data_IF_158388600220
#
_entry.id   IF_158388600220
#
_cell.length_a   1.000
_cell.length_b   1.000
_cell.length_c   1.000
_cell.angle_alpha   90.00
_cell.angle_beta   90.00
_cell.angle_gamma   90.00
#
_symmetry.space_group_name_H-M   'P 1'
#
loop_
_entity.id
_entity.type
_entity.pdbx_description
1 polymer ?
#
# COMPACT_ATOMS: atom_id res chain seq x y z
N UNK A 1 -13.72 6.14 -8.76
CA UNK A 1 -14.32 4.61 -8.01
C UNK A 1 -15.86 5.18 -8.36
N UNK A 2 -16.51 4.61 -9.62
CA UNK A 2 -18.24 5.17 -9.91
C UNK A 2 -19.01 4.40 -9.95
N UNK A 3 -18.99 2.99 -9.04
CA UNK A 3 -20.02 2.80 -8.60
C UNK A 3 -20.93 2.45 -7.03
N UNK A 4 -22.54 2.67 -6.69
CA UNK A 4 -22.58 2.97 -5.80
C UNK A 4 -21.89 1.81 -4.61
N UNK A 5 -22.05 0.10 -5.12
CA UNK A 5 -21.55 -0.56 -4.17
C UNK A 5 -20.06 -0.27 -3.66
N UNK A 6 -19.30 0.44 -4.46
CA UNK A 6 -17.78 0.47 -4.24
C UNK A 6 -17.71 1.91 -3.37
N UNK A 7 -18.33 2.58 -3.22
CA UNK A 7 -18.68 4.18 -2.28
C UNK A 7 -18.92 3.62 -1.20
N UNK A 8 -19.99 2.33 -1.25
CA UNK A 8 -20.59 1.67 -0.02
C UNK A 8 -19.67 1.00 0.90
N UNK A 9 -18.96 0.46 0.18
CA UNK A 9 -17.68 -0.09 0.97
C UNK A 9 -16.72 0.89 1.27
N UNK A 10 -16.40 1.63 0.82
CA UNK A 10 -15.21 2.24 1.51
C UNK A 10 -16.21 3.42 2.43
N UNK A 11 -17.59 3.57 2.38
CA UNK A 11 -18.20 4.40 3.48
C UNK A 11 -18.33 3.66 4.78
N UNK A 12 -18.64 2.34 4.59
CA UNK A 12 -18.51 1.13 5.93
C UNK A 12 -17.26 0.89 6.29
N UNK A 13 -16.12 0.60 5.46
CA UNK A 13 -14.40 0.88 6.02
C UNK A 13 -14.61 2.32 7.02
N UNK A 14 -14.67 3.62 6.50
CA UNK A 14 -14.79 4.66 6.91
C UNK A 14 -15.11 4.64 8.35
N UNK A 15 -16.47 4.31 8.49
CA UNK A 15 -17.27 4.51 9.72
C UNK A 15 -16.64 3.11 10.95
N UNK A 16 -16.21 1.80 10.60
CA UNK A 16 -15.41 0.62 11.15
C UNK A 16 -14.33 0.86 11.80
N UNK A 17 -13.68 1.63 10.89
CA UNK A 17 -11.88 2.23 11.31
C UNK A 17 -11.48 3.36 11.53
N UNK A 18 -12.51 4.41 11.29
CA UNK A 18 -12.15 5.55 11.57
C UNK A 18 -10.75 6.41 11.09
N UNK A 19 -10.16 5.94 9.81
CA UNK A 19 -8.97 6.16 8.92
C UNK A 19 -8.29 7.61 8.87
N UNK A 20 -7.53 7.74 9.60
CA UNK A 20 -6.68 9.54 9.30
C UNK A 20 -6.50 9.48 7.71
N UNK A 21 -6.16 8.73 7.19
CA UNK A 21 -5.74 8.72 5.94
C UNK A 21 -6.21 7.93 4.93
N UNK A 22 -6.73 7.70 3.75
CA UNK A 22 -7.37 6.44 2.78
C UNK A 22 -6.18 7.04 1.88
N UNK A 23 -5.44 5.69 1.03
CA UNK A 23 -4.72 6.04 -0.04
C UNK A 23 -6.01 4.47 -0.73
N UNK A 24 -6.04 5.54 -2.37
CA UNK A 24 -7.18 4.55 -3.04
C UNK A 24 -6.37 4.43 -4.33
N UNK A 25 -6.50 3.24 -5.07
CA UNK A 25 -5.83 3.00 -6.36
C UNK A 25 -6.53 2.84 -7.69
N UNK A 26 -6.58 2.59 -8.84
CA UNK A 26 -7.56 2.12 -9.67
C UNK A 26 -8.88 2.72 -9.77
N UNK A 27 -9.05 4.14 -9.51
CA UNK A 27 -10.09 4.65 -9.25
C UNK A 27 -10.93 4.80 -10.38
N UNK A 28 -10.21 5.00 -11.99
CA UNK A 28 -11.19 4.97 -12.93
C UNK A 28 -11.97 6.30 -12.80
N UNK A 29 -11.69 7.55 -11.77
CA UNK A 29 -12.54 8.91 -11.56
C UNK A 29 -11.55 9.85 -11.82
N UNK A 30 -12.22 11.08 -12.35
CA UNK A 30 -11.56 12.11 -12.19
C UNK A 30 -11.64 12.98 -10.95
N UNK A 31 -11.05 14.24 -10.66
CA UNK A 31 -10.77 14.87 -9.78
C UNK A 31 -12.29 15.24 -8.92
N UNK A 32 -13.33 15.86 -9.69
CA UNK A 32 -14.52 16.27 -9.55
C UNK A 32 -15.22 14.99 -8.85
N UNK A 33 -15.12 14.11 -9.34
CA UNK A 33 -16.04 12.76 -8.79
C UNK A 33 -15.49 12.57 -7.22
N UNK A 34 -13.96 12.51 -7.64
CA UNK A 34 -13.19 12.30 -6.29
C UNK A 34 -13.65 13.34 -4.82
N UNK A 35 -13.79 14.44 -5.38
CA UNK A 35 -14.20 15.81 -4.40
C UNK A 35 -15.51 14.94 -3.84
N UNK A 36 -16.55 14.94 -4.75
CA UNK A 36 -17.82 14.54 -3.76
C UNK A 36 -17.93 13.29 -3.14
N UNK A 37 -16.66 12.24 -3.16
CA UNK A 37 -16.79 11.58 -2.45
C UNK A 37 -16.03 11.83 -1.46
N UNK A 38 -14.58 13.15 -1.32
CA UNK A 38 -14.35 13.19 -0.34
C UNK A 38 -15.22 13.98 0.85
N UNK A 39 -16.07 15.00 0.28
CA UNK A 39 -17.23 15.54 1.21
C UNK A 39 -18.24 14.61 1.48
N UNK A 40 -18.51 13.50 0.82
CA UNK A 40 -19.52 12.33 1.27
C UNK A 40 -18.93 11.64 2.34
N UNK A 41 -17.36 11.38 2.17
CA UNK A 41 -16.94 10.49 3.49
C UNK A 41 -16.27 11.83 4.94
N UNK A 42 -16.76 13.16 4.33
CA UNK A 42 -15.78 14.08 5.29
C UNK A 42 -14.77 14.07 5.76
N UNK A 43 -14.07 13.81 4.80
CA UNK A 43 -12.30 14.28 5.01
C UNK A 43 -12.05 15.57 4.58
N UNK A 44 -10.74 16.05 5.39
CA UNK A 44 -10.29 17.50 5.55
C UNK A 44 -10.09 18.22 3.75
N UNK A 45 -9.45 17.18 3.14
CA UNK A 45 -8.53 16.83 2.11
C UNK A 45 -8.03 16.11 1.07
N UNK A 46 -7.57 16.12 -0.08
CA UNK A 46 -7.82 15.68 -1.24
C UNK A 46 -6.78 15.41 -2.12
N UNK A 47 -5.56 14.53 -2.80
CA UNK A 47 -4.99 14.82 -3.61
C UNK A 47 -5.26 13.83 -4.46
N UNK A 48 -5.49 13.94 -5.88
CA UNK A 48 -6.32 13.22 -6.98
C UNK A 48 -4.60 12.93 -8.32
N UNK A 49 -4.70 11.85 -8.46
CA UNK A 49 -4.11 11.86 -10.09
C UNK A 49 -5.23 11.30 -10.82
N UNK A 50 -5.75 11.92 -12.29
CA UNK A 50 -7.07 11.27 -12.55
C UNK A 50 -6.67 10.14 -13.39
N UNK A 51 -7.56 9.66 -13.95
CA UNK A 51 -7.10 8.20 -14.60
C UNK A 51 -7.50 8.83 -16.11
N UNK A 52 -6.58 7.94 -16.98
CA UNK A 52 -6.40 8.00 -18.50
C UNK A 52 -7.81 6.81 -19.41
N UNK A 53 -8.72 7.26 -19.45
CA UNK A 53 -9.79 6.58 -19.63
C UNK A 53 -10.70 6.26 -18.85
N UNK A 54 -10.02 4.11 -19.07
CA UNK A 54 -10.60 3.62 -18.07
C UNK A 54 -9.56 2.76 -17.41
N UNK A 55 -8.19 3.80 -17.34
CA UNK A 55 -6.83 2.90 -16.59
C UNK A 55 -6.64 3.96 -15.69
N UNK A 56 -6.34 3.21 -14.50
CA UNK A 56 -5.16 4.06 -13.44
C UNK A 56 -6.34 4.65 -12.77
N UNK A 57 -5.51 6.05 -11.94
CA UNK A 57 -6.63 6.91 -11.39
C UNK A 57 -5.93 6.50 -9.95
N UNK A 58 -5.79 7.27 -9.02
CA UNK A 58 -5.08 7.31 -7.44
C UNK A 58 -5.87 8.57 -7.22
N UNK A 59 -5.78 8.68 -5.73
CA UNK A 59 -6.73 9.51 -4.96
C UNK A 59 -6.17 9.28 -3.58
N UNK A 60 -5.82 10.27 -3.33
CA UNK A 60 -5.23 10.34 -1.42
C UNK A 60 -6.55 11.18 -0.79
N UNK A 61 -7.18 10.65 0.37
CA UNK A 61 -7.90 11.18 1.25
C UNK A 61 -7.22 11.41 2.75
N UNK A 62 -7.47 12.34 3.23
CA UNK A 62 -7.32 12.75 4.87
C UNK A 62 -7.75 13.60 5.59
N UNK A 63 -7.81 13.33 6.88
CA UNK A 63 -8.80 14.01 8.21
C UNK A 63 -8.70 15.06 8.72
N UNK A 64 -7.23 15.12 8.71
CA UNK A 64 -6.16 16.64 9.39
C UNK A 64 -5.15 17.05 8.51
N UNK A 65 -4.72 18.90 9.42
CA UNK A 65 -4.02 18.99 8.39
C UNK A 65 -2.64 18.40 7.73
N UNK A 66 -2.53 17.89 7.05
CA UNK A 66 -1.20 17.29 6.63
C UNK A 66 -0.71 17.82 5.61
N UNK A 67 0.94 18.20 5.33
CA UNK A 67 2.07 18.14 4.56
C UNK A 67 1.57 16.91 3.53
N UNK A 68 1.04 17.43 1.95
CA UNK A 68 0.82 16.53 1.00
C UNK A 68 1.66 16.88 0.10
N UNK A 69 2.79 16.07 -0.85
CA UNK A 69 3.35 16.07 -2.42
C UNK A 69 2.84 14.97 -2.60
N UNK A 70 2.45 15.28 -4.24
CA UNK A 70 2.24 14.45 -5.46
C UNK A 70 3.60 14.98 -6.36
N UNK A 71 4.27 13.57 -6.34
CA UNK A 71 5.17 12.96 -7.08
C UNK A 71 5.26 12.11 -7.86
N UNK A 72 4.94 12.09 -9.38
CA UNK A 72 4.90 11.60 -10.34
C UNK A 72 3.38 11.05 -10.03
N UNK A 73 3.84 9.35 -9.86
CA UNK A 73 2.54 8.24 -10.03
C UNK A 73 2.84 7.75 -8.48
N UNK A 74 3.09 8.28 -7.38
CA UNK A 74 2.87 8.31 -6.09
C UNK A 74 2.68 9.27 -5.47
N UNK A 75 1.96 8.77 -4.63
CA UNK A 75 1.48 10.67 -3.47
C UNK A 75 2.21 9.95 -1.97
N UNK A 76 2.91 11.31 -1.44
CA UNK A 76 3.56 11.64 -0.30
C UNK A 76 3.00 12.39 0.51
N UNK A 77 2.93 11.62 1.88
CA UNK A 77 2.27 12.65 2.90
C UNK A 77 3.38 12.30 3.53
N UNK A 78 3.77 13.67 4.36
CA UNK A 78 4.55 13.80 5.27
C UNK A 78 3.93 13.94 6.63
N UNK A 79 3.69 13.66 7.64
CA UNK A 79 3.37 13.76 9.12
C UNK A 79 4.50 14.43 9.74
N UNK A 80 4.16 14.73 10.83
CA UNK A 80 5.16 15.85 11.79
C UNK A 80 6.09 14.44 12.15
N UNK A 81 6.00 12.84 12.80
CA UNK A 81 6.56 12.15 13.16
C UNK A 81 6.84 10.90 12.22
N UNK A 82 6.15 10.64 11.12
CA UNK A 82 6.06 10.12 10.34
C UNK A 82 6.29 9.88 8.53
N UNK A 83 6.31 9.46 7.84
CA UNK A 83 6.07 9.74 6.27
C UNK A 83 5.19 8.05 5.93
N UNK A 84 3.99 8.96 4.66
CA UNK A 84 3.14 7.49 4.41
C UNK A 84 3.31 7.83 3.10
N UNK A 85 3.70 6.78 2.31
CA UNK A 85 3.88 6.98 0.39
C UNK A 85 2.27 5.89 -0.11
N UNK A 86 1.79 6.32 -0.67
CA UNK A 86 0.82 5.40 -1.65
C UNK A 86 1.47 5.74 -3.09
N UNK A 87 1.64 4.35 -3.68
CA UNK A 87 2.49 4.13 -4.84
C UNK A 87 1.55 3.23 -5.63
N UNK A 88 1.67 3.61 -6.98
CA UNK A 88 1.55 3.14 -7.58
C UNK A 88 2.08 3.08 -9.03
N UNK A 89 2.48 1.86 -9.47
CA UNK A 89 3.56 1.82 -10.22
C UNK A 89 2.91 1.89 -11.94
N UNK A 90 3.91 1.99 -12.61
CA UNK A 90 3.21 2.34 -13.88
C UNK A 90 2.87 0.34 -14.54
N UNK A 91 2.02 0.79 -15.18
CA UNK A 91 1.59 -0.69 -16.07
C UNK A 91 2.18 -1.16 -17.12
N UNK A 92 2.96 -0.97 -17.58
CA UNK A 92 4.29 -0.39 -18.99
C UNK A 92 5.26 -1.44 -18.27
N UNK A 93 5.36 -2.93 -18.63
CA UNK A 93 6.98 -3.77 -18.03
C UNK A 93 7.80 -3.03 -18.50
N UNK A 94 8.20 -2.65 -19.85
CA UNK A 94 9.70 -1.67 -19.64
C UNK A 94 9.83 -0.77 -19.14
N UNK A 95 8.59 0.06 -18.40
CA UNK A 95 8.88 1.31 -17.85
C UNK A 95 8.10 1.10 -15.95
N UNK A 96 8.36 -0.21 -15.70
CA UNK A 96 8.17 -0.14 -14.19
C UNK A 96 8.83 -0.17 -13.51
N UNK A 97 10.57 -0.39 -13.91
CA UNK A 97 11.73 -0.35 -13.15
C UNK A 97 12.12 0.84 -12.80
N UNK A 98 11.60 1.63 -13.69
CA UNK A 98 11.70 3.33 -13.18
C UNK A 98 11.05 3.91 -12.02
N UNK A 99 9.53 3.06 -12.17
CA UNK A 99 8.81 3.79 -11.00
C UNK A 99 9.47 2.91 -9.28
N UNK A 100 9.85 1.93 -9.59
CA UNK A 100 10.58 1.10 -8.14
C UNK A 100 11.24 1.70 -7.29
N UNK A 101 12.40 2.68 -8.24
CA UNK A 101 13.68 3.57 -8.14
C UNK A 101 12.94 5.13 -7.02
N UNK A 102 12.34 5.02 -7.68
CA UNK A 102 11.82 6.58 -7.07
C UNK A 102 11.60 6.68 -5.30
N UNK A 103 10.89 5.91 -4.98
CA UNK A 103 10.36 5.73 -2.98
C UNK A 103 11.90 5.51 -2.88
N UNK A 104 12.83 4.73 -2.71
CA UNK A 104 14.08 4.72 -1.97
C UNK A 104 14.88 6.05 -2.18
N UNK A 105 14.77 6.69 -3.15
CA UNK A 105 15.59 7.36 -3.19
C UNK A 105 14.50 9.05 -2.97
N UNK A 106 14.01 8.86 -2.65
CA UNK A 106 12.67 9.83 -1.50
C UNK A 106 13.30 9.65 -0.27
N UNK A 107 13.11 8.25 0.22
CA UNK A 107 13.56 8.10 1.48
C UNK A 107 15.02 8.68 2.10
N UNK A 108 15.75 8.34 1.03
CA UNK A 108 17.24 8.76 1.26
C UNK A 108 17.32 10.57 1.76
N UNK A 109 16.49 11.08 1.09
CA UNK A 109 16.49 12.74 1.66
C UNK A 109 15.75 13.07 3.28
N UNK A 110 15.15 12.05 3.34
CA UNK A 110 14.09 13.03 5.08
C UNK A 110 14.35 11.03 6.33
N UNK A 111 15.00 11.90 7.34
CA UNK A 111 14.63 10.33 8.28
C UNK A 111 13.84 10.38 9.44
N UNK A 112 12.53 10.38 8.71
CA UNK A 112 11.35 9.79 9.51
C UNK A 112 11.19 8.65 9.10
N UNK A 113 10.44 8.04 10.28
CA UNK A 113 9.83 6.46 10.03
C UNK A 113 8.98 6.40 8.86
N UNK A 114 9.08 5.53 7.85
CA UNK A 114 8.26 5.32 6.88
C UNK A 114 7.43 4.09 6.17
N UNK A 115 6.10 4.12 6.06
CA UNK A 115 5.46 3.46 5.08
C UNK A 115 5.03 3.40 3.97
N UNK A 116 5.40 2.61 3.02
CA UNK A 116 4.99 2.47 1.93
C UNK A 116 3.92 1.56 1.20
N UNK A 117 3.29 1.79 1.08
CA UNK A 117 2.05 0.64 0.53
C UNK A 117 1.53 1.04 -1.29
N UNK A 118 0.73 0.17 -1.80
CA UNK A 118 0.19 0.75 -3.02
C UNK A 118 0.38 -1.06 -4.02
N UNK A 119 0.29 -0.48 -5.14
CA UNK A 119 0.28 -1.40 -6.09
C UNK A 119 1.81 -1.20 -7.00
N UNK A 120 2.54 -1.97 -6.61
CA UNK A 120 3.96 -2.07 -7.71
C UNK A 120 4.06 -3.03 -8.47
N UNK A 121 2.69 -3.56 -9.14
CA UNK A 121 2.90 -4.47 -9.90
C UNK A 121 4.32 -5.52 -10.48
N UNK A 122 5.11 -5.38 -9.21
CA UNK A 122 6.08 -6.83 -8.69
C UNK A 122 5.50 -7.72 -8.20
N UNK A 123 6.54 -8.80 -8.94
CA UNK A 123 6.33 -9.58 -7.85
C UNK A 123 8.06 -9.85 -7.30
N UNK A 124 7.91 -10.37 -5.78
CA UNK A 124 9.57 -10.46 -5.39
C UNK A 124 9.75 -12.44 -5.54
N UNK A 125 8.71 -12.92 -5.92
CA UNK A 125 9.19 -14.05 -6.36
C UNK A 125 7.93 -14.84 -6.93
N UNK A 126 7.83 -15.70 -8.25
CA UNK A 126 7.53 -16.55 -9.05
C UNK A 126 6.65 -17.45 -7.57
N UNK A 127 6.67 -18.15 -6.83
CA UNK A 127 5.92 -18.58 -5.78
C UNK A 127 4.74 -17.35 -5.44
N UNK A 128 4.74 -15.99 -5.53
CA UNK A 128 3.57 -14.86 -5.31
C UNK A 128 2.80 -14.83 -6.28
N UNK A 129 2.44 -15.84 -7.69
CA UNK A 129 2.08 -16.05 -9.36
C UNK A 129 1.24 -17.45 -8.98
N UNK A 130 -0.10 -17.18 -8.50
CA UNK A 130 -0.67 -18.56 -8.96
C UNK A 130 -1.27 -18.36 -10.24
N UNK A 131 -1.12 -19.32 -11.27
CA UNK A 131 -1.16 -19.74 -12.78
C UNK A 131 -0.94 -18.74 -13.74
N UNK A 132 -0.68 -18.96 -15.19
CA UNK A 132 -0.89 -18.40 -16.35
C UNK A 132 1.05 -18.46 -16.23
N UNK A 133 2.06 -17.54 -17.22
CA UNK A 133 3.21 -17.68 -17.31
C UNK A 133 4.24 -17.35 -15.99
N UNK A 134 5.37 -18.06 -15.50
CA UNK A 134 6.33 -17.78 -15.02
C UNK A 134 6.70 -16.11 -15.22
N UNK A 135 7.16 -15.42 -14.60
CA UNK A 135 7.90 -14.12 -14.83
C UNK A 135 9.15 -14.19 -15.34
N UNK A 136 9.61 -13.82 -16.05
CA UNK A 136 11.23 -13.62 -16.35
C UNK A 136 12.03 -13.33 -15.32
N UNK A 137 13.18 -14.25 -14.83
CA UNK A 137 13.34 -13.66 -13.48
C UNK A 137 14.27 -12.73 -13.51
N UNK A 138 14.84 -11.94 -14.74
CA UNK A 138 14.86 -10.56 -14.93
C UNK A 138 14.13 -9.54 -14.54
N UNK A 139 12.85 -9.61 -14.26
CA UNK A 139 11.63 -8.84 -14.20
C UNK A 139 11.69 -8.89 -12.55
N UNK A 140 11.80 -10.16 -11.59
CA UNK A 140 11.24 -10.47 -10.58
C UNK A 140 13.31 -10.14 -9.89
N UNK A 141 14.17 -10.01 -10.74
CA UNK A 141 15.21 -9.67 -9.73
C UNK A 141 15.42 -8.41 -9.65
N UNK A 142 14.97 -7.60 -10.66
CA UNK A 142 14.75 -6.10 -10.84
C UNK A 142 13.89 -5.62 -9.98
N UNK A 143 12.61 -6.38 -9.45
CA UNK A 143 11.81 -5.40 -8.44
C UNK A 143 12.36 -5.90 -6.86
N UNK A 144 13.34 -7.16 -6.63
CA UNK A 144 13.57 -7.41 -5.78
C UNK A 144 14.66 -6.65 -5.31
N UNK A 145 15.54 -6.41 -6.29
CA UNK A 145 16.53 -5.44 -6.05
C UNK A 145 16.66 -4.45 -5.60
N UNK A 146 15.84 -3.28 -6.67
CA UNK A 146 15.61 -2.14 -6.54
C UNK A 146 15.13 -1.72 -4.70
N UNK A 147 14.19 -2.42 -3.62
CA UNK A 147 14.16 -1.91 -2.30
C UNK A 147 15.39 -2.11 -1.58
N UNK A 148 16.47 -3.08 -2.19
CA UNK A 148 17.55 -3.65 -0.92
C UNK A 148 18.21 -2.74 -0.85
N UNK A 149 18.32 -1.85 -2.55
CA UNK A 149 19.57 -0.45 -1.95
C UNK A 149 19.15 0.25 -0.91
N UNK A 150 18.45 0.45 -0.59
CA UNK A 150 17.91 0.85 0.51
C UNK A 150 17.37 1.05 2.22
N UNK A 151 17.76 -0.30 2.64
CA UNK A 151 17.09 -0.94 3.78
C UNK A 151 15.70 -0.58 4.00
N UNK A 152 14.98 -0.54 3.14
CA UNK A 152 13.73 0.17 3.48
C UNK A 152 12.79 -0.40 3.53
N UNK A 153 12.78 -1.62 3.38
CA UNK A 153 11.61 -2.65 3.07
C UNK A 153 11.60 -4.25 4.21
N UNK A 154 11.16 -4.54 5.15
CA UNK A 154 10.48 -5.44 6.05
C UNK A 154 9.48 -6.88 4.37
N UNK A 155 10.24 -7.62 4.32
CA UNK A 155 9.45 -8.04 3.36
C UNK A 155 8.94 -9.48 4.39
N UNK A 156 7.45 -9.49 3.94
CA UNK A 156 6.67 -9.93 5.09
C UNK A 156 6.15 -11.65 4.18
N UNK A 157 7.07 -12.25 4.37
CA UNK A 157 7.09 -13.58 3.49
C UNK A 157 5.73 -14.82 4.26
N UNK A 158 5.67 -13.91 5.72
CA UNK A 158 4.77 -14.63 5.97
C UNK A 158 3.07 -14.71 5.59
N UNK A 159 3.22 -14.12 5.20
CA UNK A 159 1.49 -13.76 4.30
C UNK A 159 1.29 -15.31 3.24
N UNK A 160 2.33 -15.78 2.63
CA UNK A 160 2.21 -16.93 1.24
C UNK A 160 1.78 -18.23 2.65
N UNK A 161 1.83 -18.50 3.54
CA UNK A 161 1.68 -19.49 4.94
C UNK A 161 -0.12 -19.25 4.61
N UNK A 162 -0.65 -17.96 4.81
CA UNK A 162 -2.09 -17.78 4.96
C UNK A 162 -2.33 -18.08 3.50
N UNK A 163 -2.18 -18.15 2.53
CA UNK A 163 -2.57 -18.02 1.02
C UNK A 163 -2.50 -19.44 1.06
N UNK A 164 -1.34 -20.76 1.35
CA UNK A 164 -1.15 -22.10 1.06
C UNK A 164 -2.27 -22.69 2.05
N UNK A 165 -2.64 -22.25 3.04
CA UNK A 165 -3.32 -23.02 3.96
C UNK A 165 -4.78 -22.65 3.24
N UNK A 166 -5.12 -21.95 2.71
CA UNK A 166 -6.33 -21.74 1.72
C UNK A 166 -6.42 -22.47 0.95
N UNK A 167 -5.43 -22.55 -0.14
CA UNK A 167 -5.31 -23.91 -1.36
C UNK A 167 -4.76 -24.90 -1.47
N UNK A 168 -4.62 -25.38 -0.01
CA UNK A 168 -3.84 -26.77 0.13
C UNK A 168 -4.66 -27.98 0.04
N UNK A 169 -4.33 -29.18 -0.86
CA UNK A 169 -5.50 -29.80 -1.79
C UNK A 169 -6.60 -29.61 -2.11
N UNK A 170 -6.06 -28.65 -2.68
CA UNK A 170 -7.19 -27.55 -3.74
C UNK A 170 -7.05 -28.16 -5.22
N UNK A 171 -7.50 -29.09 -5.56
CA UNK A 171 -7.18 -29.97 -6.95
C UNK A 171 -7.73 -29.61 -8.53
N UNK A 172 -8.80 -29.19 -8.21
CA UNK A 172 -9.88 -29.21 -9.10
C UNK A 172 -10.55 -27.31 -9.22
N UNK A 173 -9.65 -27.41 -10.34
CA UNK A 173 -10.30 -25.79 -11.13
C UNK A 173 -11.63 -25.70 -11.82
N UNK A 174 -12.05 -26.86 -12.20
CA UNK A 174 -13.45 -26.41 -12.57
C UNK A 174 -14.65 -26.51 -11.40
N UNK A 175 -14.35 -26.53 -9.82
CA UNK A 175 -15.01 -26.61 -8.98
C UNK A 175 -15.40 -24.99 -8.24
N UNK A 176 -15.90 -24.30 -9.67
CA UNK A 176 -15.97 -22.97 -9.42
C UNK A 176 -16.45 -22.72 -8.34
N UNK A 177 -17.39 -23.61 -7.37
CA UNK A 177 -17.86 -22.97 -5.87
C UNK A 177 -16.98 -22.92 -4.83
N UNK A 178 -15.66 -24.51 -5.19
CA UNK A 178 -14.68 -24.12 -4.03
C UNK A 178 -13.81 -23.07 -4.13
N UNK A 179 -13.80 -23.05 -5.79
CA UNK A 179 -12.49 -21.58 -5.99
C UNK A 179 -13.33 -20.33 -5.31
N UNK A 180 -14.23 -20.18 -5.83
CA UNK A 180 -15.31 -18.74 -4.49
C UNK A 180 -14.96 -18.89 -3.10
N UNK A 181 -15.64 -19.93 -2.82
CA UNK A 181 -15.01 -20.29 -0.96
C UNK A 181 -13.47 -19.94 -0.59
N UNK A 182 -12.51 -20.71 -1.48
CA UNK A 182 -11.39 -20.67 -1.00
C UNK A 182 -11.01 -19.13 -1.03
N UNK A 183 -11.07 -18.23 -2.13
CA UNK A 183 -11.02 -16.85 -2.28
C UNK A 183 -11.82 -16.37 -0.93
N UNK A 184 -12.71 -16.34 -0.90
CA UNK A 184 -13.26 -15.52 0.32
C UNK A 184 -12.57 -15.85 1.73
N UNK A 185 -12.24 -17.48 1.75
CA UNK A 185 -11.72 -17.54 2.71
C UNK A 185 -10.52 -16.98 2.83
N UNK A 186 -9.74 -16.99 2.01
CA UNK A 186 -8.35 -16.51 2.15
C UNK A 186 -7.96 -14.94 2.09
N UNK A 187 -9.11 -14.03 1.60
CA UNK A 187 -9.43 -12.62 1.75
C UNK A 187 -9.97 -12.32 3.09
N UNK A 188 -10.69 -13.19 3.45
CA UNK A 188 -10.88 -13.36 5.49
C UNK A 188 -10.13 -13.15 6.08
N UNK A 189 -8.93 -14.37 5.62
CA UNK A 189 -7.53 -14.60 6.92
C UNK A 189 -6.11 -13.62 6.52
N UNK A 190 -5.97 -13.43 5.18
CA UNK A 190 -5.52 -12.11 4.95
C UNK A 190 -5.63 -10.87 5.42
N UNK A 191 -7.22 -10.82 5.53
CA UNK A 191 -7.26 -9.28 6.32
C UNK A 191 -7.42 -9.30 7.69
N UNK A 192 -7.06 -10.37 8.45
CA UNK A 192 -6.97 -10.39 9.78
C UNK A 192 -5.44 -10.73 10.24
N UNK A 193 -4.55 -11.74 9.25
CA UNK A 193 -3.48 -11.35 9.50
C UNK A 193 -2.46 -10.20 9.33
N UNK A 194 -3.00 -9.10 8.53
CA UNK A 194 -2.45 -8.12 7.81
C UNK A 194 -3.03 -7.04 8.93
N UNK A 195 -4.13 -7.61 9.23
CA UNK A 195 -4.66 -6.44 10.94
C UNK A 195 -3.80 -6.08 11.91
N UNK A 196 -3.13 -7.79 12.09
CA UNK A 196 -2.07 -8.25 13.13
C UNK A 196 -1.40 -7.60 13.00
N UNK A 197 -0.66 -7.85 11.68
CA UNK A 197 1.11 -7.20 11.46
C UNK A 197 1.01 -5.99 11.26
N UNK A 198 0.52 -4.91 11.22
CA UNK A 198 0.27 -3.86 11.28
C UNK A 198 -0.06 -3.11 12.55
N UNK A 199 -0.92 -3.96 13.42
CA UNK A 199 -0.96 -3.86 15.00
C UNK A 199 0.85 -3.72 15.60
N UNK A 200 1.27 -4.93 15.36
CA UNK A 200 2.88 -4.99 15.45
C UNK A 200 3.76 -4.12 15.20
N UNK A 201 3.68 -3.45 13.65
CA UNK A 201 4.56 -2.76 13.28
C UNK A 201 4.24 -1.15 14.06
N UNK A 202 3.28 -0.95 13.99
CA UNK A 202 2.32 0.73 14.89
C UNK A 202 3.13 0.45 16.28
N UNK A 203 2.85 -0.96 16.99
CA UNK A 203 4.09 -1.05 18.30
C UNK A 203 5.23 -0.41 18.54
N UNK A 204 5.84 -1.38 16.87
CA UNK A 204 7.69 -0.86 17.12
C UNK A 204 7.60 -0.23 16.06
N UNK A 205 6.92 0.94 15.83
CA UNK A 205 7.44 1.78 15.33
C UNK A 205 7.28 2.80 16.26
N UNK A 206 5.99 2.63 17.23
CA UNK A 206 5.94 3.58 18.59
C UNK A 206 7.51 3.86 19.69
N UNK A 207 8.09 2.30 19.97
CA UNK A 207 9.15 1.90 20.44
C UNK A 207 10.12 2.75 19.91
N UNK A 208 10.38 2.11 18.68
CA UNK A 208 11.68 3.07 17.70
C UNK A 208 11.19 4.65 18.12
N UNK A 209 10.01 5.23 17.80
CA UNK A 209 10.19 6.87 18.24
C UNK A 209 10.30 6.87 20.12
N UNK A 210 10.09 6.26 21.05
CA UNK A 210 10.34 6.02 22.03
C UNK A 210 11.90 6.47 22.46
N UNK A 211 12.69 5.50 21.79
CA UNK A 211 14.47 5.31 21.52
C UNK A 211 14.91 7.00 21.08
N UNK A 212 13.99 7.36 19.77
CA UNK A 212 14.97 8.05 19.36
C UNK A 212 14.66 9.26 20.49
N UNK A 213 13.89 9.52 20.56
CA UNK A 213 13.18 10.72 21.75
C UNK A 213 14.37 10.59 22.76
N UNK A 214 14.98 9.83 23.78
CA UNK A 214 15.61 9.59 24.85
C UNK A 214 16.81 9.65 24.50
N UNK A 215 16.89 9.52 23.15
CA UNK A 215 18.66 9.30 22.33
C UNK A 215 18.59 11.36 22.08
N UNK A 216 17.66 11.61 21.63
CA UNK A 216 17.87 13.37 21.60
C UNK A 216 17.53 14.20 22.42
N UNK A 217 17.00 13.98 23.59
CA UNK A 217 17.09 14.38 25.15
C UNK A 217 18.30 14.24 26.05
N UNK A 218 19.38 12.92 25.66
CA UNK A 218 20.62 12.62 26.15
C UNK A 218 21.87 13.70 25.51
N UNK A 219 21.79 14.06 24.39
CA UNK A 219 22.58 14.54 23.48
C UNK A 219 22.59 15.94 23.80
N UNK A 220 20.94 16.71 24.43
CA UNK A 220 20.39 18.18 24.99
C UNK A 220 21.26 18.29 26.15
N UNK A 221 21.61 17.35 26.90
CA UNK A 221 22.45 17.24 28.74
C UNK A 221 23.51 17.70 28.72
N UNK A 222 24.15 17.23 27.49
CA UNK A 222 25.58 17.08 27.43
C UNK A 222 26.15 18.12 26.98
N UNK A 223 25.24 19.69 26.25
CA UNK A 223 25.49 20.51 25.83
C UNK A 223 25.16 21.69 26.71
#
# INVERSE_FOLDING_TARGET
MCSTRAFQILLSFKKAHSPEVIFIMETKSDNVRMEAIRVKLGFVGKTVVDCNGRSGGICLLWSDLMDVSLISYFIVIELVDRRFTGFYSLSETSQRHHSWTIPPRHHGLVSLPWVCVGDFNGIIDNLEKEGGTQRPSSLVNNFRDAPDDCECWEYLHDYAEVVNKNWDGFNDGSNMSGVVLNIKNCTNQLGKWYSGKIRGWLQDIRLKQFELQMASKDIKADS
#
